data_IF_401422129266
#
_entry.id   IF_401422129266
#
_cell.length_a   1.000
_cell.length_b   1.000
_cell.length_c   1.000
_cell.angle_alpha   90.00
_cell.angle_beta   90.00
_cell.angle_gamma   90.00
#
_symmetry.space_group_name_H-M   'P 1'
#
loop_
_entity.id
_entity.type
_entity.pdbx_description
1 polymer ?
#
# COMPACT_ATOMS: atom_id res chain seq x y z
N UNK A 1 0.74 -7.25 -31.62
CA UNK A 1 -0.24 -6.39 -30.84
C UNK A 1 0.59 -5.61 -30.10
N UNK A 2 0.60 -4.48 -30.00
CA UNK A 2 1.81 -3.20 -30.02
C UNK A 2 1.99 -3.18 -28.40
N UNK A 3 3.05 -2.30 -28.11
CA UNK A 3 3.55 -2.21 -26.82
C UNK A 3 2.65 -0.82 -26.13
N UNK A 4 2.13 -0.07 -27.33
CA UNK A 4 1.24 1.18 -27.12
C UNK A 4 0.33 0.62 -26.33
N UNK A 5 -0.57 -0.36 -26.33
CA UNK A 5 -2.04 -0.83 -25.32
C UNK A 5 -1.57 -0.61 -24.10
N UNK A 6 -0.38 -0.76 -23.58
CA UNK A 6 0.14 -1.18 -22.22
C UNK A 6 -0.07 -0.09 -22.05
N UNK A 7 0.96 1.10 -22.50
CA UNK A 7 1.54 2.23 -22.02
C UNK A 7 -0.02 3.08 -21.83
N UNK A 8 -1.18 3.23 -22.16
CA UNK A 8 -2.13 3.27 -22.00
C UNK A 8 -3.02 3.14 -20.69
N UNK A 9 -2.99 1.69 -20.48
CA UNK A 9 -3.39 0.97 -19.28
C UNK A 9 -2.65 1.66 -18.07
N UNK A 10 -1.20 2.02 -18.17
CA UNK A 10 -0.49 2.19 -16.79
C UNK A 10 -0.99 3.92 -16.54
N UNK A 11 -1.52 4.37 -17.62
CA UNK A 11 -1.81 6.07 -17.00
C UNK A 11 -3.03 6.02 -16.96
N UNK A 12 -4.19 5.22 -16.89
CA UNK A 12 -5.44 5.06 -16.39
C UNK A 12 -5.50 4.05 -15.21
N UNK A 13 -4.62 3.19 -14.96
CA UNK A 13 -4.92 2.26 -13.82
C UNK A 13 -4.28 2.84 -12.46
N UNK A 14 -4.69 2.52 -11.55
CA UNK A 14 -4.05 2.94 -10.18
C UNK A 14 -2.92 2.29 -10.28
N UNK A 15 -1.60 2.95 -9.58
CA UNK A 15 -0.22 2.58 -9.72
C UNK A 15 -0.10 1.15 -9.12
N UNK A 16 -0.40 0.27 -9.75
CA UNK A 16 -0.32 -1.15 -9.13
C UNK A 16 0.70 -1.81 -9.10
N UNK A 17 2.15 -1.32 -9.51
CA UNK A 17 3.15 -2.07 -9.77
C UNK A 17 4.28 -1.67 -8.91
N UNK A 18 4.24 -0.35 -8.14
CA UNK A 18 4.63 -0.19 -7.14
C UNK A 18 4.67 -0.55 -5.78
N UNK A 19 3.43 -1.30 -5.40
CA UNK A 19 2.98 -2.14 -4.35
C UNK A 19 3.31 -3.23 -4.34
N UNK A 20 3.97 -4.08 -3.71
CA UNK A 20 4.41 -5.78 -3.61
C UNK A 20 3.00 -6.39 -4.08
N UNK A 21 1.96 -5.82 -3.30
CA UNK A 21 0.50 -6.38 -3.21
C UNK A 21 0.26 -6.47 -4.39
N UNK A 22 0.48 -5.64 -5.61
CA UNK A 22 0.48 -5.36 -6.95
C UNK A 22 -1.43 -4.89 -7.02
N UNK A 23 -1.50 -4.04 -6.48
CA UNK A 23 -3.02 -2.95 -6.57
C UNK A 23 -2.61 -1.99 -5.72
N UNK A 24 -3.26 -0.77 -5.94
CA UNK A 24 -3.84 0.05 -5.13
C UNK A 24 -4.73 -0.17 -3.97
N UNK A 25 -4.38 0.29 -2.79
CA UNK A 25 -5.08 -0.39 -1.48
C UNK A 25 -6.45 0.33 -1.36
N UNK A 26 -7.10 0.32 -0.84
CA UNK A 26 -8.46 0.83 -0.45
C UNK A 26 -8.41 1.05 1.19
N UNK A 27 -9.54 2.80 1.34
CA UNK A 27 -9.44 3.13 2.50
C UNK A 27 -9.52 2.13 3.73
N UNK A 28 -10.15 0.88 3.74
CA UNK A 28 -10.41 0.25 4.91
C UNK A 28 -9.17 -0.40 5.32
N UNK A 29 -8.47 -0.79 4.05
CA UNK A 29 -6.69 -1.34 4.83
C UNK A 29 -5.72 -0.45 5.76
N UNK A 30 -6.27 0.62 5.58
CA UNK A 30 -5.69 2.21 6.53
C UNK A 30 -6.72 1.95 7.71
N UNK A 31 -7.89 2.18 7.93
CA UNK A 31 -9.06 2.14 9.17
C UNK A 31 -9.06 0.80 9.77
N UNK A 32 -8.59 -0.48 9.12
CA UNK A 32 -8.65 -1.70 9.89
C UNK A 32 -7.31 -1.26 11.28
N UNK A 33 -5.83 -1.29 10.50
CA UNK A 33 -5.07 -0.95 11.91
C UNK A 33 -4.98 0.00 12.57
N UNK A 34 -5.91 1.66 12.17
CA UNK A 34 -6.10 2.37 13.28
C UNK A 34 -7.41 2.17 13.86
N UNK A 35 -8.07 1.20 14.04
CA UNK A 35 -9.11 0.34 14.77
C UNK A 35 -8.84 0.02 15.77
N UNK A 36 -7.39 -1.16 15.57
CA UNK A 36 -6.50 -1.61 16.55
C UNK A 36 -5.88 -1.10 17.38
N UNK A 37 -5.17 -0.14 16.42
CA UNK A 37 -4.62 0.66 17.33
C UNK A 37 -5.22 1.69 18.60
N UNK A 38 -6.63 2.08 18.21
CA UNK A 38 -7.13 2.68 19.00
C UNK A 38 -7.74 1.85 20.48
N UNK A 39 -7.91 0.33 19.94
CA UNK A 39 -8.70 -0.35 21.13
C UNK A 39 -7.31 -0.89 22.34
N UNK A 40 -8.35 -1.52 22.84
CA UNK A 40 -7.56 -1.82 24.53
C UNK A 40 -6.69 -2.81 24.03
N UNK A 41 -6.84 -3.41 23.57
CA UNK A 41 -5.90 -4.37 22.98
C UNK A 41 -4.25 -3.99 21.88
N UNK A 42 -4.70 -3.29 22.14
CA UNK A 42 -2.98 -2.48 21.88
C UNK A 42 -2.63 -1.52 22.96
N UNK A 43 -3.17 -2.08 24.26
CA UNK A 43 -2.77 -0.98 25.44
C UNK A 43 -0.65 -0.84 25.42
N UNK A 44 -0.03 -1.49 25.11
CA UNK A 44 1.32 -1.66 25.66
C UNK A 44 1.95 -1.11 24.36
N UNK A 45 1.22 -0.81 22.96
CA UNK A 45 1.48 -0.60 21.69
C UNK A 45 2.05 0.73 21.29
N UNK A 46 3.30 1.45 21.82
CA UNK A 46 3.27 2.57 21.46
C UNK A 46 5.05 3.75 20.91
N UNK A 47 4.85 4.23 20.73
CA UNK A 47 5.83 4.53 19.91
C UNK A 47 6.78 4.11 18.58
N UNK A 48 6.12 3.44 17.97
CA UNK A 48 6.19 2.94 16.53
C UNK A 48 5.60 3.28 15.31
N UNK A 49 6.37 3.61 14.54
CA UNK A 49 5.35 3.96 13.00
C UNK A 49 5.26 2.48 12.42
N UNK A 50 3.81 2.42 12.18
CA UNK A 50 3.22 1.58 11.66
C UNK A 50 2.84 1.81 9.95
N UNK A 51 3.72 1.20 9.10
CA UNK A 51 3.78 1.44 7.38
C UNK A 51 2.60 0.50 6.65
N UNK A 52 1.65 1.18 6.17
CA UNK A 52 0.47 0.70 5.03
C UNK A 52 0.36 1.11 3.86
N UNK A 53 1.24 0.34 3.15
CA UNK A 53 1.38 1.02 2.17
C UNK A 53 1.49 -0.14 0.82
N UNK A 54 1.25 -1.41 1.29
CA UNK A 54 1.30 -2.26 0.26
C UNK A 54 2.71 -3.24 -0.17
N UNK A 55 3.72 -2.91 1.05
CA UNK A 55 4.77 -3.05 1.00
C UNK A 55 6.02 -2.04 0.50
N UNK A 56 5.85 -1.15 0.08
CA UNK A 56 6.23 0.27 -1.58
C UNK A 56 7.28 0.31 -0.85
N UNK A 57 7.03 0.74 0.73
CA UNK A 57 8.59 1.15 1.40
C UNK A 57 9.67 0.13 1.91
N UNK A 58 9.28 -1.03 1.75
CA UNK A 58 10.01 -2.59 1.93
C UNK A 58 10.54 -2.73 0.59
N UNK A 59 10.24 -2.15 -0.39
CA UNK A 59 11.22 -2.00 -1.81
C UNK A 59 12.20 -0.79 -1.83
N UNK A 60 13.44 -1.47 -1.86
CA UNK A 60 14.45 -0.64 -2.31
C UNK A 60 14.40 0.04 -3.53
N UNK A 61 14.35 1.17 -4.10
CA UNK A 61 14.23 1.83 -5.51
C UNK A 61 15.20 1.89 -5.91
N UNK A 62 15.66 0.31 -6.56
CA UNK A 62 16.79 0.56 -7.48
C UNK A 62 16.77 1.35 -8.44
N UNK A 63 17.73 1.89 -8.99
CA UNK A 63 17.36 2.66 -10.21
C UNK A 63 16.78 1.74 -11.65
#
# INVERSE_FOLDING_TARGET
MNRLANKVALVTGGRSGIHPVGRTGVPEEVAAPVAFLAAEESSFVTGQIYTVDGGRTAKLSLP
#
